data_IF_845125277965
#
_entry.id   IF_845125277965
#
_cell.length_a   1.000
_cell.length_b   1.000
_cell.length_c   1.000
_cell.angle_alpha   90.00
_cell.angle_beta   90.00
_cell.angle_gamma   90.00
#
_symmetry.space_group_name_H-M   'P 1'
#
loop_
_entity.id
_entity.type
_entity.pdbx_description
1 polymer ?
#
# COMPACT_ATOMS: atom_id res chain seq x y z
N UNK A 1 45.13 -33.10 -0.37
CA UNK A 1 45.01 -32.57 -1.97
C UNK A 1 44.57 -31.19 -2.31
N UNK A 2 45.06 -30.10 -2.87
CA UNK A 2 44.18 -29.17 -3.69
C UNK A 2 42.63 -29.58 -4.05
N UNK A 3 42.31 -29.00 -3.80
CA UNK A 3 40.59 -28.81 -4.46
C UNK A 3 40.43 -28.67 -5.92
N UNK A 4 40.08 -29.73 -6.56
CA UNK A 4 39.69 -29.56 -7.71
C UNK A 4 39.07 -28.43 -8.74
N UNK A 5 39.61 -27.24 -9.44
CA UNK A 5 39.00 -26.01 -9.71
C UNK A 5 38.15 -26.29 -11.25
N UNK A 6 37.47 -25.80 -11.79
CA UNK A 6 36.45 -25.72 -13.09
C UNK A 6 36.32 -24.09 -13.46
N UNK A 7 36.27 -23.73 -14.29
CA UNK A 7 35.81 -22.39 -15.03
C UNK A 7 34.34 -22.78 -15.35
N UNK A 8 33.79 -21.58 -14.51
CA UNK A 8 31.99 -21.56 -15.16
C UNK A 8 32.01 -20.94 -16.43
N UNK A 9 31.44 -20.99 -17.63
CA UNK A 9 31.27 -19.49 -18.67
C UNK A 9 30.55 -19.99 -19.26
N UNK A 10 30.25 -19.50 -20.06
CA UNK A 10 29.08 -19.03 -21.33
C UNK A 10 29.67 -19.58 -22.63
N UNK A 11 28.91 -20.70 -23.04
CA UNK A 11 29.89 -21.65 -24.34
C UNK A 11 29.80 -20.78 -25.68
N UNK A 12 30.68 -20.05 -26.27
CA UNK A 12 30.35 -19.20 -27.32
C UNK A 12 31.49 -19.67 -28.15
N UNK A 13 30.85 -19.65 -29.95
CA UNK A 13 29.87 -19.70 -30.37
C UNK A 13 28.78 -20.70 -30.62
N UNK A 14 29.38 -21.93 -29.83
CA UNK A 14 28.31 -23.56 -30.34
C UNK A 14 26.97 -23.40 -29.35
N UNK A 15 26.85 -22.61 -28.22
CA UNK A 15 25.59 -22.40 -27.48
C UNK A 15 25.18 -21.20 -27.48
N UNK A 16 25.45 -19.90 -28.15
CA UNK A 16 24.82 -18.80 -28.47
C UNK A 16 23.11 -18.57 -28.67
N UNK A 17 22.38 -19.58 -29.21
CA UNK A 17 21.15 -19.77 -29.43
C UNK A 17 20.43 -20.22 -27.89
N UNK A 18 20.99 -20.49 -26.92
CA UNK A 18 20.69 -20.71 -25.96
C UNK A 18 20.79 -19.54 -24.77
N UNK A 19 21.36 -18.61 -25.25
CA UNK A 19 21.61 -17.37 -24.63
C UNK A 19 20.02 -16.60 -23.92
N UNK A 20 20.17 -16.40 -22.67
CA UNK A 20 18.99 -15.67 -21.68
C UNK A 20 19.76 -14.46 -21.59
N UNK A 21 18.74 -13.21 -21.70
CA UNK A 21 18.92 -11.76 -21.75
C UNK A 21 17.54 -11.21 -20.23
N UNK A 22 18.11 -10.55 -19.77
CA UNK A 22 17.11 -10.33 -18.08
C UNK A 22 17.34 -8.77 -17.91
N UNK A 23 16.24 -8.52 -17.20
CA UNK A 23 16.36 -6.91 -17.13
C UNK A 23 17.85 -6.69 -15.55
N UNK A 24 18.36 -5.94 -15.45
CA UNK A 24 18.83 -4.96 -14.40
C UNK A 24 18.22 -4.63 -13.88
N UNK A 25 17.87 -5.01 -12.61
CA UNK A 25 17.30 -3.86 -12.01
C UNK A 25 18.32 -3.61 -10.80
N UNK A 26 18.15 -1.96 -10.51
CA UNK A 26 18.60 -1.11 -10.07
C UNK A 26 18.22 -1.17 -8.38
N UNK A 27 16.71 -1.08 -8.58
CA UNK A 27 16.20 -1.08 -7.50
C UNK A 27 14.40 -1.09 -7.69
N UNK A 28 13.74 -0.51 -6.67
CA UNK A 28 12.24 -0.67 -6.98
C UNK A 28 12.06 0.95 -6.48
N UNK A 29 10.72 1.37 -7.48
CA UNK A 29 10.43 2.80 -7.16
C UNK A 29 8.68 2.68 -7.54
N UNK A 30 8.18 2.91 -6.01
CA UNK A 30 6.79 3.31 -6.15
C UNK A 30 6.58 4.61 -6.98
N UNK A 31 6.18 4.55 -8.28
CA UNK A 31 5.28 5.85 -8.66
C UNK A 31 4.64 6.23 -7.72
N UNK A 32 4.55 7.70 -6.87
CA UNK A 32 3.38 8.28 -6.44
C UNK A 32 2.13 8.37 -7.85
N UNK A 33 1.22 7.68 -7.53
CA UNK A 33 0.01 8.38 -8.99
C UNK A 33 -0.30 9.94 -8.30
N UNK A 34 -1.10 10.50 -8.97
CA UNK A 34 -2.04 11.54 -8.35
C UNK A 34 -2.60 10.89 -7.43
N UNK A 35 -2.19 11.41 -5.92
CA UNK A 35 -3.52 10.44 -5.07
C UNK A 35 -4.92 10.64 -5.35
N UNK A 36 -5.12 9.98 -6.57
CA UNK A 36 -6.63 10.00 -6.49
C UNK A 36 -7.52 9.27 -5.99
N UNK A 37 -8.04 9.94 -4.52
CA UNK A 37 -8.91 9.23 -3.79
C UNK A 37 -10.03 9.12 -4.06
N UNK A 38 -10.57 7.83 -4.05
CA UNK A 38 -12.32 6.96 -4.26
C UNK A 38 -12.71 6.17 -3.01
N UNK A 39 -13.93 5.98 -2.98
CA UNK A 39 -14.50 5.41 -2.36
C UNK A 39 -15.83 4.48 -2.65
N UNK A 40 -15.68 3.18 -2.09
CA UNK A 40 -16.69 2.42 -2.77
C UNK A 40 -17.52 2.28 -1.02
N UNK A 41 -18.74 2.34 -1.03
CA UNK A 41 -19.47 2.08 0.29
C UNK A 41 -20.44 1.49 -0.09
N UNK A 42 -20.27 0.11 1.09
CA UNK A 42 -21.23 -0.61 1.46
C UNK A 42 -21.64 -0.79 2.78
N UNK A 43 -22.21 -1.84 3.14
CA UNK A 43 -22.85 -2.37 4.35
C UNK A 43 -21.80 -2.28 5.44
N UNK A 44 -20.88 -2.52 5.20
CA UNK A 44 -19.99 -2.31 6.26
C UNK A 44 -19.43 -0.80 6.18
N UNK A 45 -19.73 -0.15 5.66
CA UNK A 45 -19.82 1.64 5.60
C UNK A 45 -20.48 2.07 6.49
N UNK A 46 -21.48 1.35 6.84
CA UNK A 46 -22.61 2.33 8.02
C UNK A 46 -22.19 2.61 9.52
N UNK A 47 -22.78 3.29 10.04
CA UNK A 47 -22.60 3.60 11.05
C UNK A 47 -23.72 3.98 11.89
N UNK A 48 -24.29 3.20 12.33
CA UNK A 48 -25.37 3.36 13.14
C UNK A 48 -25.54 4.25 14.64
N UNK A 49 -25.85 5.88 14.38
CA UNK A 49 -25.33 6.25 16.29
C UNK A 49 -26.97 5.95 16.89
N UNK A 50 -26.48 5.76 17.77
CA UNK A 50 -27.74 4.81 19.46
C UNK A 50 -27.41 6.29 20.47
N UNK A 51 -28.29 6.28 20.84
CA UNK A 51 -27.96 7.06 22.39
C UNK A 51 -27.34 6.38 23.11
N UNK A 52 -27.09 4.83 22.95
CA UNK A 52 -25.88 3.85 24.22
C UNK A 52 -25.34 4.07 23.80
N UNK A 53 -24.68 4.56 22.03
CA UNK A 53 -22.86 5.27 21.49
C UNK A 53 -22.60 5.89 22.07
N UNK A 54 -23.71 7.14 22.05
CA UNK A 54 -23.44 8.02 22.14
C UNK A 54 -23.25 8.95 23.55
N UNK A 55 -23.87 8.15 24.21
CA UNK A 55 -24.06 8.61 25.99
C UNK A 55 -22.49 8.61 26.96
N UNK A 56 -21.76 7.99 26.46
CA UNK A 56 -20.48 6.91 27.10
C UNK A 56 -19.60 8.10 26.23
N UNK A 57 -19.57 8.90 25.24
CA UNK A 57 -18.71 9.88 24.52
C UNK A 57 -19.15 11.30 25.38
N UNK A 58 -20.47 11.65 25.54
CA UNK A 58 -21.28 12.94 25.79
C UNK A 58 -20.52 12.53 27.69
N UNK A 59 -20.15 11.92 28.37
CA UNK A 59 -19.67 11.93 29.45
C UNK A 59 -17.77 11.50 29.88
N UNK A 60 -17.48 11.03 29.19
CA UNK A 60 -16.27 11.19 28.63
C UNK A 60 -15.68 12.05 28.40
N UNK A 61 -15.40 13.52 28.96
CA UNK A 61 -15.30 14.91 28.72
C UNK A 61 -13.68 14.90 27.63
N UNK A 62 -13.74 14.49 26.51
CA UNK A 62 -12.72 14.18 25.37
C UNK A 62 -13.00 14.65 24.22
N UNK A 63 -12.25 15.84 23.96
CA UNK A 63 -11.98 16.16 22.76
C UNK A 63 -12.99 16.33 21.30
N UNK A 64 -13.37 18.12 21.10
CA UNK A 64 -13.96 18.28 19.98
C UNK A 64 -13.32 18.38 19.06
N UNK A 65 -13.49 17.30 17.76
CA UNK A 65 -12.67 17.51 16.58
C UNK A 65 -12.55 19.05 16.17
N UNK A 66 -11.58 19.81 16.00
CA UNK A 66 -11.53 21.25 15.40
C UNK A 66 -11.20 22.16 16.66
N UNK A 67 -9.98 21.64 17.18
CA UNK A 67 -9.44 22.85 18.89
C UNK A 67 -9.46 24.01 17.91
N UNK A 68 -10.36 25.09 18.49
CA UNK A 68 -10.08 26.80 18.70
C UNK A 68 -11.81 26.81 18.45
N UNK A 69 -11.96 27.24 19.54
CA UNK A 69 -13.52 27.93 19.40
C UNK A 69 -14.80 26.81 20.53
N UNK A 70 -15.03 26.96 21.25
CA UNK A 70 -16.12 26.73 22.16
C UNK A 70 -17.13 26.17 21.55
N UNK A 71 -16.86 24.41 21.02
CA UNK A 71 -17.99 23.95 20.82
C UNK A 71 -18.73 23.37 22.05
N UNK A 72 -19.28 24.29 22.79
CA UNK A 72 -20.20 23.44 23.67
C UNK A 72 -21.61 22.63 23.14
N UNK A 73 -21.53 21.70 23.56
CA UNK A 73 -23.08 20.36 23.94
C UNK A 73 -23.91 21.13 23.23
N UNK A 74 -24.55 22.45 23.62
CA UNK A 74 -25.62 23.52 23.30
C UNK A 74 -25.19 23.60 22.03
N UNK A 75 -23.94 23.71 21.05
CA UNK A 75 -24.59 24.70 19.85
C UNK A 75 -24.36 23.59 18.85
N UNK A 76 -24.19 21.92 19.53
CA UNK A 76 -23.89 21.28 18.10
C UNK A 76 -25.00 20.95 17.20
N UNK A 77 -26.37 21.32 17.64
CA UNK A 77 -27.55 21.09 17.25
C UNK A 77 -27.72 21.74 16.00
N UNK A 78 -27.06 23.28 15.69
CA UNK A 78 -27.25 24.37 15.34
C UNK A 78 -26.22 24.13 13.55
N UNK A 79 -25.37 22.93 13.62
CA UNK A 79 -24.10 23.07 12.73
C UNK A 79 -24.74 22.37 11.49
N UNK A 80 -24.15 23.37 10.67
CA UNK A 80 -24.15 23.32 9.14
C UNK A 80 -23.39 22.44 8.91
N UNK A 81 -24.39 21.38 7.81
CA UNK A 81 -23.67 20.15 7.64
C UNK A 81 -22.61 20.01 6.60
N UNK A 82 -21.98 21.50 5.90
CA UNK A 82 -20.65 21.98 5.58
C UNK A 82 -19.67 21.96 6.84
N UNK A 83 -20.23 22.39 7.62
CA UNK A 83 -19.14 22.34 9.49
C UNK A 83 -18.88 21.19 9.49
N UNK A 84 -19.88 20.35 9.64
CA UNK A 84 -19.58 18.92 10.01
C UNK A 84 -18.40 17.96 8.77
N UNK A 85 -19.28 18.22 7.87
CA UNK A 85 -18.01 17.84 6.53
C UNK A 85 -16.56 18.62 6.97
N UNK A 86 -16.58 19.44 7.27
CA UNK A 86 -15.10 20.66 7.13
C UNK A 86 -14.49 19.56 7.74
N UNK A 87 -15.18 19.57 9.09
CA UNK A 87 -14.24 19.00 10.32
C UNK A 87 -14.34 17.36 10.33
N UNK A 88 -15.19 16.87 9.50
CA UNK A 88 -14.60 14.80 9.48
C UNK A 88 -13.49 14.51 8.31
N UNK A 89 -13.73 15.53 7.40
CA UNK A 89 -12.57 16.05 6.62
C UNK A 89 -10.95 16.07 7.14
N UNK A 90 -10.99 16.92 7.78
CA UNK A 90 -9.85 17.49 8.44
C UNK A 90 -9.17 16.50 9.61
N UNK A 91 -10.96 15.74 10.63
CA UNK A 91 -9.86 14.42 11.09
C UNK A 91 -9.41 13.72 10.51
N UNK A 92 -10.27 13.13 8.71
CA UNK A 92 -9.32 11.79 8.53
C UNK A 92 -8.18 12.56 8.08
N UNK A 93 -7.97 13.35 7.41
CA UNK A 93 -6.54 13.61 7.31
C UNK A 93 -5.56 14.04 8.20
N UNK A 94 -5.91 13.85 9.38
CA UNK A 94 -4.78 14.05 10.42
C UNK A 94 -4.67 13.45 11.39
N UNK A 95 -5.67 12.11 11.06
CA UNK A 95 -5.72 10.86 12.19
C UNK A 95 -5.09 9.68 10.93
N UNK A 96 -5.65 9.97 9.67
CA UNK A 96 -5.82 8.60 8.97
C UNK A 96 -4.84 8.46 7.60
N UNK A 97 -4.43 9.84 6.90
CA UNK A 97 -3.53 10.17 5.90
C UNK A 97 -2.62 11.44 6.53
N UNK A 98 -1.63 11.37 7.31
CA UNK A 98 -0.81 11.79 8.25
C UNK A 98 0.18 10.64 8.39
N UNK A 99 1.50 10.90 7.76
CA UNK A 99 2.28 9.62 7.62
C UNK A 99 3.61 10.14 9.59
N UNK A 100 3.44 9.33 10.35
CA UNK A 100 4.22 9.62 11.35
C UNK A 100 5.32 10.40 12.05
N UNK A 101 5.14 11.58 12.02
CA UNK A 101 6.39 12.81 12.11
C UNK A 101 6.18 13.71 10.97
N UNK A 102 5.55 13.40 9.99
CA UNK A 102 5.22 14.48 8.72
C UNK A 102 3.82 15.62 9.02
N UNK A 103 3.97 16.73 8.54
CA UNK A 103 2.91 17.16 8.14
C UNK A 103 1.55 16.86 7.60
N UNK A 104 0.53 16.63 7.54
CA UNK A 104 -0.74 16.68 6.71
C UNK A 104 -0.57 16.82 5.29
N UNK A 105 -1.14 16.08 4.60
CA UNK A 105 -0.81 15.93 3.12
C UNK A 105 -2.08 16.85 2.64
N UNK A 106 -2.25 18.02 3.01
CA UNK A 106 -3.24 19.25 2.91
C UNK A 106 -3.82 18.90 1.20
N UNK A 107 -3.28 18.45 0.09
CA UNK A 107 -3.67 18.64 -1.24
C UNK A 107 -4.79 17.13 -1.49
N UNK A 108 -5.15 16.63 -0.06
CA UNK A 108 -5.84 15.41 -0.34
C UNK A 108 -7.08 16.17 0.70
N UNK A 109 -7.36 17.17 1.43
CA UNK A 109 -8.33 17.42 1.90
C UNK A 109 -9.61 17.68 0.99
N UNK A 110 -9.78 18.46 -0.40
CA UNK A 110 -10.52 18.46 -1.26
C UNK A 110 -11.60 17.17 -1.09
N UNK A 111 -10.31 16.05 -1.44
CA UNK A 111 -11.04 14.70 -1.74
C UNK A 111 -11.35 14.03 -0.75
N UNK A 112 -10.96 14.19 0.24
CA UNK A 112 -11.64 13.47 1.45
C UNK A 112 -13.01 14.47 2.21
N UNK A 113 -13.16 15.37 1.53
CA UNK A 113 -14.13 16.36 1.81
C UNK A 113 -15.27 15.41 0.58
N UNK A 114 -14.86 15.37 -0.16
CA UNK A 114 -15.99 14.84 -1.41
C UNK A 114 -16.32 13.61 -1.02
N UNK A 115 -15.15 12.67 -0.41
CA UNK A 115 -15.71 11.44 -0.04
C UNK A 115 -16.93 11.23 1.22
N UNK A 116 -16.06 12.13 2.31
CA UNK A 116 -17.38 12.80 3.46
C UNK A 116 -18.77 12.83 2.92
N UNK A 117 -18.78 13.56 2.11
CA UNK A 117 -20.13 14.14 1.72
C UNK A 117 -20.65 13.03 0.98
N UNK A 118 -20.46 12.01 0.17
CA UNK A 118 -20.81 10.65 -0.42
C UNK A 118 -21.34 9.84 0.38
N UNK A 119 -20.54 10.08 1.74
CA UNK A 119 -20.90 8.81 2.97
C UNK A 119 -21.96 9.61 3.56
N UNK A 120 -22.01 11.00 4.27
CA UNK A 120 -23.01 11.45 4.52
C UNK A 120 -24.22 11.46 3.77
N UNK A 121 -24.45 11.88 2.27
CA UNK A 121 -25.85 11.98 1.46
C UNK A 121 -25.71 10.66 1.17
N UNK A 122 -25.13 9.32 1.10
CA UNK A 122 -25.25 8.18 0.73
C UNK A 122 -26.23 7.42 1.90
N UNK A 123 -26.35 8.26 3.27
CA UNK A 123 -27.03 7.35 4.22
C UNK A 123 -26.21 6.89 5.23
N UNK A 124 -25.34 6.54 4.50
CA UNK A 124 -24.08 5.77 5.55
C UNK A 124 -24.20 5.90 6.91
N UNK A 125 -24.43 7.25 7.49
CA UNK A 125 -24.71 7.47 8.59
C UNK A 125 -26.41 7.39 8.92
N UNK A 126 -26.48 6.47 9.89
CA UNK A 126 -28.16 6.22 10.24
C UNK A 126 -28.04 6.59 12.31
N UNK A 127 -29.16 7.86 12.12
CA UNK A 127 -29.55 8.27 13.66
C UNK A 127 -31.06 7.88 14.06
N UNK A 128 -30.73 7.67 15.29
CA UNK A 128 -31.99 6.33 15.77
C UNK A 128 -31.96 7.03 17.12
N UNK A 129 -33.48 7.00 17.77
CA UNK A 129 -33.20 7.78 19.42
C UNK A 129 -33.17 8.91 19.52
N UNK A 130 -33.11 9.72 18.72
CA UNK A 130 -33.04 11.28 18.80
C UNK A 130 -31.57 11.40 18.48
N UNK A 131 -30.57 10.70 17.95
CA UNK A 131 -29.60 11.23 17.71
C UNK A 131 -29.52 11.67 16.46
N UNK A 132 -28.61 12.89 15.75
CA UNK A 132 -28.54 13.59 15.02
C UNK A 132 -27.04 13.75 14.12
N UNK A 133 -26.63 14.19 12.98
CA UNK A 133 -25.48 14.01 12.29
C UNK A 133 -23.99 14.67 13.22
N UNK A 134 -24.42 16.01 13.80
CA UNK A 134 -23.53 16.96 14.56
C UNK A 134 -22.60 15.97 15.73
N UNK A 135 -23.48 15.06 16.09
CA UNK A 135 -22.47 14.46 17.17
C UNK A 135 -21.40 13.56 16.38
N UNK A 136 -21.27 13.77 15.45
CA UNK A 136 -20.03 13.01 14.46
C UNK A 136 -18.66 13.91 15.25
N UNK A 137 -19.00 15.23 15.98
CA UNK A 137 -18.18 16.16 16.34
C UNK A 137 -17.56 15.65 17.75
N UNK A 138 -17.97 14.46 18.16
CA UNK A 138 -17.46 13.60 19.08
C UNK A 138 -16.19 13.18 18.81
N UNK A 139 -15.11 13.36 19.45
CA UNK A 139 -13.97 12.36 18.95
C UNK A 139 -13.89 10.84 18.73
N UNK A 140 -14.73 10.10 19.57
CA UNK A 140 -14.46 8.85 19.44
C UNK A 140 -16.00 8.74 18.38
N UNK A 141 -16.52 9.33 18.24
CA UNK A 141 -17.29 9.16 17.00
C UNK A 141 -16.92 9.91 15.80
N UNK A 142 -16.46 10.24 15.57
CA UNK A 142 -15.29 10.82 14.52
C UNK A 142 -14.46 10.07 13.85
N UNK A 143 -13.89 8.97 15.09
CA UNK A 143 -12.77 8.12 14.78
C UNK A 143 -13.90 7.08 13.96
N UNK A 144 -14.53 6.38 14.91
CA UNK A 144 -15.70 5.46 14.22
C UNK A 144 -16.10 6.01 13.03
N UNK A 145 -16.16 6.58 12.34
CA UNK A 145 -16.82 7.10 11.03
C UNK A 145 -15.57 7.12 9.96
N UNK A 146 -14.53 7.82 10.90
CA UNK A 146 -13.34 7.75 10.11
C UNK A 146 -12.30 6.23 9.37
N UNK A 147 -12.64 5.62 10.52
CA UNK A 147 -12.10 4.35 10.21
C UNK A 147 -13.27 3.44 9.05
N UNK A 148 -14.03 3.59 9.08
CA UNK A 148 -15.19 2.86 8.03
C UNK A 148 -15.08 3.76 6.74
N UNK A 149 -15.12 5.03 6.48
CA UNK A 149 -14.48 6.05 5.39
C UNK A 149 -13.33 5.35 4.53
N UNK A 150 -12.13 5.26 5.49
CA UNK A 150 -10.78 4.98 5.08
C UNK A 150 -11.13 3.40 4.61
N UNK A 151 -11.69 2.82 5.38
CA UNK A 151 -11.69 1.05 4.93
C UNK A 151 -12.25 1.01 3.39
N UNK A 152 -13.37 2.06 3.32
CA UNK A 152 -13.63 2.28 1.58
C UNK A 152 -13.10 2.87 0.76
N UNK A 153 -12.20 3.23 1.14
CA UNK A 153 -11.11 4.72 0.42
C UNK A 153 -10.36 2.99 0.28
N UNK A 154 -9.61 2.53 0.88
CA UNK A 154 -8.26 1.19 0.93
C UNK A 154 -8.86 -0.05 0.35
N UNK A 155 -10.16 -0.30 -0.16
CA UNK A 155 -10.59 -1.18 -1.20
C UNK A 155 -10.62 -0.94 -2.17
N UNK A 156 -10.62 0.58 -2.96
CA UNK A 156 -10.70 0.91 -3.73
C UNK A 156 -9.15 1.18 -4.24
N UNK A 157 -8.26 1.23 -3.34
CA UNK A 157 -6.37 0.72 -3.98
C UNK A 157 -6.01 -0.44 -4.45
N UNK A 158 -6.84 -1.45 -3.26
CA UNK A 158 -6.75 -2.89 -3.82
C UNK A 158 -6.46 -3.13 -5.07
N UNK A 159 -5.26 -3.29 -5.66
CA UNK A 159 -4.71 -3.45 -6.90
C UNK A 159 -4.46 -2.36 -8.03
N UNK A 160 -4.09 -0.69 -7.24
CA UNK A 160 -3.33 -0.20 -8.15
C UNK A 160 -1.98 0.59 -7.82
N UNK A 161 -1.43 -0.77 -6.75
CA UNK A 161 -0.07 -0.24 -6.49
C UNK A 161 1.02 -1.30 -7.36
N UNK A 162 1.02 -1.43 -9.01
CA UNK A 162 2.09 -2.43 -9.26
C UNK A 162 3.44 -1.07 -8.54
N UNK A 163 3.74 -2.43 -7.91
CA UNK A 163 6.13 -1.79 -8.12
C UNK A 163 6.79 -2.07 -9.62
N UNK A 164 7.35 -0.39 -9.79
CA UNK A 164 7.57 -0.65 -11.44
C UNK A 164 9.53 -0.69 -10.70
N UNK A 165 9.54 -1.81 -11.41
CA UNK A 165 11.75 -2.20 -11.48
C UNK A 165 12.14 -0.64 -12.14
N UNK A 166 12.98 -0.59 -11.48
CA UNK A 166 14.06 0.74 -12.10
C UNK A 166 14.90 0.30 -12.93
N UNK A 167 15.13 0.22 -14.34
CA UNK A 167 16.38 -0.55 -14.89
C UNK A 167 17.71 -0.03 -14.57
N UNK A 168 18.64 -0.10 -14.71
CA UNK A 168 19.94 0.82 -14.89
C UNK A 168 20.18 1.50 -15.63
N UNK A 169 20.06 2.76 -15.53
CA UNK A 169 20.29 3.71 -16.42
C UNK A 169 21.10 3.43 -17.84
N UNK A 170 22.49 2.74 -17.79
CA UNK A 170 23.58 2.83 -18.35
C UNK A 170 23.42 1.62 -19.16
N UNK A 171 22.98 -0.07 -18.51
CA UNK A 171 23.28 -1.40 -18.77
C UNK A 171 21.88 -1.85 -17.88
N UNK A 172 20.44 -2.04 -18.83
CA UNK A 172 19.52 -2.12 -18.63
C UNK A 172 19.14 -3.60 -18.21
N UNK A 173 19.64 -4.13 -19.08
CA UNK A 173 19.82 -5.37 -19.84
C UNK A 173 21.02 -6.36 -19.50
N UNK A 174 21.14 -7.34 -17.97
CA UNK A 174 22.07 -8.34 -18.13
C UNK A 174 22.01 -9.96 -19.45
N UNK A 175 23.29 -10.57 -19.55
CA UNK A 175 23.24 -11.52 -19.58
C UNK A 175 23.91 -12.57 -19.80
N UNK A 176 23.83 -13.88 -19.98
CA UNK A 176 24.27 -14.99 -19.73
C UNK A 176 25.72 -14.87 -20.56
N UNK A 177 26.18 -14.19 -21.77
CA UNK A 177 27.25 -14.20 -22.14
C UNK A 177 28.24 -13.69 -21.58
N UNK A 178 28.02 -12.76 -20.25
CA UNK A 178 28.89 -12.42 -19.15
C UNK A 178 29.42 -13.20 -18.02
N UNK A 179 29.52 -14.47 -18.08
CA UNK A 179 29.08 -15.38 -17.17
C UNK A 179 30.27 -16.18 -17.45
N UNK A 180 31.56 -15.44 -16.32
CA UNK A 180 32.79 -16.70 -16.56
C UNK A 180 33.40 -16.37 -15.13
N UNK A 181 33.73 -16.98 -14.37
CA UNK A 181 34.57 -17.15 -12.94
C UNK A 181 35.17 -18.55 -12.86
N UNK A 182 35.72 -19.13 -12.13
CA UNK A 182 36.54 -19.93 -11.37
C UNK A 182 35.85 -20.65 -10.04
N UNK A 183 35.97 -21.78 -10.00
CA UNK A 183 35.07 -22.16 -8.47
C UNK A 183 35.97 -23.41 -8.08
N UNK A 184 35.98 -23.86 -7.02
CA UNK A 184 36.04 -25.50 -6.41
C UNK A 184 35.38 -26.04 -5.48
N UNK A 185 33.91 -25.57 -6.01
CA UNK A 185 32.61 -26.40 -5.45
C UNK A 185 32.54 -27.54 -6.29
N UNK A 186 32.22 -28.88 -5.57
CA UNK A 186 32.45 -30.08 -5.96
C UNK A 186 30.67 -30.28 -6.11
N UNK A 187 30.06 -30.09 -5.66
CA UNK A 187 28.87 -29.99 -6.49
C UNK A 187 28.76 -29.20 -7.38
N UNK A 188 28.15 -29.76 -8.16
CA UNK A 188 28.29 -29.01 -9.88
C UNK A 188 27.83 -29.67 -10.95
N UNK A 189 26.79 -29.71 -11.94
CA UNK A 189 26.19 -30.31 -13.01
C UNK A 189 26.58 -29.66 -14.85
N UNK A 190 27.07 -30.91 -14.89
CA UNK A 190 27.61 -30.66 -16.41
C UNK A 190 26.27 -30.29 -17.44
N UNK A 191 26.24 -29.42 -18.28
CA UNK A 191 24.95 -28.70 -18.52
C UNK A 191 25.43 -29.22 -20.57
N UNK A 192 26.54 -30.46 -20.71
CA UNK A 192 27.26 -30.92 -21.63
C UNK A 192 26.20 -31.92 -22.62
N UNK A 193 25.45 -32.20 -21.71
CA UNK A 193 24.52 -33.58 -22.22
C UNK A 193 23.83 -33.40 -23.28
N UNK A 194 23.63 -34.36 -24.70
CA UNK A 194 23.22 -34.44 -25.63
C UNK A 194 21.70 -34.22 -25.73
N UNK A 195 20.71 -33.40 -26.31
CA UNK A 195 21.54 -32.18 -26.59
C UNK A 195 21.88 -30.83 -25.67
N UNK A 196 22.81 -30.37 -25.65
CA UNK A 196 22.89 -28.97 -25.02
C UNK A 196 21.88 -28.03 -24.36
N UNK A 197 21.87 -28.17 -23.03
CA UNK A 197 20.39 -26.95 -22.47
C UNK A 197 20.34 -26.35 -22.05
N UNK A 198 21.74 -25.30 -21.74
CA UNK A 198 21.95 -24.46 -21.15
C UNK A 198 23.31 -24.01 -22.14
N UNK A 199 23.38 -22.07 -22.00
CA UNK A 199 24.55 -21.44 -22.47
C UNK A 199 25.65 -21.97 -21.87
N UNK A 200 25.49 -21.59 -20.58
CA UNK A 200 26.69 -22.06 -19.44
C UNK A 200 26.82 -23.53 -19.46
N UNK A 201 28.51 -24.09 -19.09
CA UNK A 201 28.82 -25.32 -19.06
C UNK A 201 28.72 -26.08 -18.15
N UNK A 202 28.70 -25.33 -17.06
CA UNK A 202 28.49 -25.39 -15.56
C UNK A 202 27.18 -24.92 -14.68
N UNK A 203 26.47 -25.89 -14.21
CA UNK A 203 25.41 -24.73 -13.40
C UNK A 203 26.36 -25.73 -11.86
N UNK A 204 26.34 -24.64 -10.42
CA UNK A 204 27.04 -24.68 -9.37
C UNK A 204 25.94 -24.76 -8.41
N UNK A 205 25.90 -25.79 -7.54
CA UNK A 205 24.43 -26.01 -6.83
C UNK A 205 25.35 -25.76 -5.50
N UNK A 206 23.91 -25.36 -4.28
CA UNK A 206 24.83 -25.07 -2.85
C UNK A 206 23.93 -25.87 -2.22
N UNK A 207 23.07 -26.74 -2.59
CA UNK A 207 22.63 -28.31 -2.49
C UNK A 207 22.03 -28.96 -3.13
N UNK A 208 21.85 -30.21 -2.86
CA UNK A 208 21.16 -31.49 -3.89
C UNK A 208 20.22 -31.22 -4.53
N UNK A 209 18.97 -31.11 -3.81
CA UNK A 209 17.90 -30.46 -4.25
C UNK A 209 17.28 -29.69 -5.74
N UNK A 210 19.01 -29.26 -5.76
CA UNK A 210 18.84 -28.10 -6.85
C UNK A 210 19.03 -28.92 -8.39
N UNK A 211 19.95 -29.73 -8.45
CA UNK A 211 19.94 -30.78 -9.30
C UNK A 211 19.32 -32.01 -9.57
N UNK A 212 17.81 -32.17 -9.03
CA UNK A 212 17.41 -32.88 -9.25
C UNK A 212 15.88 -32.53 -10.32
N UNK A 213 15.99 -33.01 -11.52
CA UNK A 213 15.67 -32.87 -12.72
C UNK A 213 15.88 -33.94 -14.33
#
# INVERSE_FOLDING_TARGET
KPRETVRVHAVSPERDALEITFPRVEGYRVELPEERLDARFGPDSVLRLTPELVGPSITKNQGIVGEGVELTLEHLKDMRSSTILFHLAKHLLYTKYRDPGEEPKLHLFGQLKRIARQWLDGGYLQCSGGTYPAQLMYLEIADMAAERIKAAITETLAGARPVKAILGAYNPTGSTIHVNFTTSKELRWSTSGPPPKCHVNWVICDSDWEAEF
#
